data_IF_847345119287
#
_entry.id   IF_847345119287
#
_cell.length_a   1.000
_cell.length_b   1.000
_cell.length_c   1.000
_cell.angle_alpha   90.00
_cell.angle_beta   90.00
_cell.angle_gamma   90.00
#
_symmetry.space_group_name_H-M   'P 1'
#
loop_
_entity.id
_entity.type
_entity.pdbx_description
1 polymer ?
#
# COMPACT_ATOMS: atom_id res chain seq x y z
N UNK A 1 2.46 1.53 20.16
CA UNK A 1 2.52 1.41 18.53
C UNK A 1 1.24 0.23 18.67
N UNK A 2 0.51 1.13 17.87
CA UNK A 2 -1.11 0.50 17.75
C UNK A 2 -1.25 0.18 15.90
N UNK A 3 -1.64 -0.34 15.53
CA UNK A 3 -2.22 -0.92 13.93
C UNK A 3 -3.57 -1.09 14.18
N UNK A 4 -4.24 -0.08 13.57
CA UNK A 4 -5.76 -0.12 13.01
C UNK A 4 -6.28 -0.12 11.68
N UNK A 5 -7.35 -0.83 11.63
CA UNK A 5 -8.12 -0.88 10.24
C UNK A 5 -8.47 0.41 10.09
N UNK A 6 -8.07 1.19 9.06
CA UNK A 6 -8.42 2.48 8.92
C UNK A 6 -10.23 2.98 8.79
N UNK A 7 -11.35 3.43 9.38
CA UNK A 7 -12.25 3.38 9.07
C UNK A 7 -12.71 5.16 9.66
N UNK A 8 -14.21 5.43 8.64
CA UNK A 8 -14.61 6.60 9.40
C UNK A 8 -13.51 8.13 9.96
N UNK A 9 -13.23 8.30 10.97
CA UNK A 9 -12.80 9.49 11.68
C UNK A 9 -11.12 9.16 11.07
N UNK A 10 -10.97 7.61 10.81
CA UNK A 10 -9.24 7.12 10.84
C UNK A 10 -8.37 7.32 9.00
N UNK A 11 -9.96 6.97 8.33
CA UNK A 11 -9.44 7.77 7.05
C UNK A 11 -8.65 8.69 6.91
N UNK A 12 -8.97 9.91 6.89
CA UNK A 12 -8.96 11.21 6.67
C UNK A 12 -7.28 11.03 7.65
N UNK A 13 -6.51 10.61 8.24
CA UNK A 13 -5.40 10.59 9.30
C UNK A 13 -4.61 9.70 8.33
N UNK A 14 -5.20 8.59 7.51
CA UNK A 14 -4.44 8.20 6.99
C UNK A 14 -4.31 8.63 5.32
N UNK A 15 -5.39 9.21 5.02
CA UNK A 15 -5.24 10.24 3.66
C UNK A 15 -4.22 11.24 3.69
N UNK A 16 -3.99 12.00 4.90
CA UNK A 16 -3.01 12.78 4.93
C UNK A 16 -1.10 12.20 4.95
N UNK A 17 -1.48 11.31 5.70
CA UNK A 17 -0.13 10.47 5.44
C UNK A 17 -0.35 10.34 3.63
N UNK A 18 -0.85 9.50 3.10
CA UNK A 18 -0.59 9.22 2.18
C UNK A 18 -0.15 10.36 1.06
N UNK A 19 -0.42 11.59 1.38
CA UNK A 19 -0.28 12.79 0.36
C UNK A 19 1.03 13.16 0.47
N UNK A 20 1.75 12.59 1.70
CA UNK A 20 3.43 13.02 2.35
C UNK A 20 3.88 11.65 1.17
N UNK A 21 3.66 10.96 0.93
CA UNK A 21 3.56 9.73 0.24
C UNK A 21 3.46 10.25 -1.62
N UNK A 22 2.56 10.27 -1.83
CA UNK A 22 2.12 10.74 -2.76
C UNK A 22 1.67 12.38 -3.09
N UNK A 23 2.45 13.49 -3.48
CA UNK A 23 2.59 14.66 -3.11
C UNK A 23 1.46 15.22 -4.01
N UNK A 24 1.22 14.66 -5.42
CA UNK A 24 0.69 15.16 -6.22
C UNK A 24 -1.10 14.82 -6.41
N UNK A 25 -1.37 14.11 -4.95
CA UNK A 25 -2.60 14.01 -4.53
C UNK A 25 -3.54 14.66 -3.16
N UNK A 26 -4.52 15.33 -3.61
CA UNK A 26 -4.89 15.78 -2.54
C UNK A 26 -6.12 14.60 -1.46
N UNK A 27 -6.01 15.24 -0.36
CA UNK A 27 -6.62 13.93 0.96
C UNK A 27 -7.95 13.67 0.20
N UNK A 28 -8.85 14.52 -0.11
CA UNK A 28 -10.25 14.34 -0.37
C UNK A 28 -9.97 13.38 -1.80
N UNK A 29 -9.39 13.44 -2.73
CA UNK A 29 -9.17 12.48 -3.60
C UNK A 29 -8.85 11.43 -3.31
N UNK A 30 -8.06 11.17 -2.39
CA UNK A 30 -7.84 9.48 -1.74
C UNK A 30 -8.60 8.53 -1.19
N UNK A 31 -9.39 10.03 -0.38
CA UNK A 31 -10.74 9.22 0.58
C UNK A 31 -11.84 8.86 -0.34
N UNK A 32 -12.03 10.16 -1.55
CA UNK A 32 -13.14 9.43 -2.46
C UNK A 32 -12.76 7.95 -2.63
N UNK A 33 -11.51 7.69 -3.38
CA UNK A 33 -10.89 6.35 -4.09
C UNK A 33 -11.13 5.39 -2.84
N UNK A 34 -10.42 5.75 -1.78
CA UNK A 34 -10.54 4.66 -0.74
C UNK A 34 -11.96 4.56 -0.44
N UNK A 35 -12.76 5.12 -0.35
CA UNK A 35 -13.92 4.63 -0.07
C UNK A 35 -14.72 3.82 -0.91
N UNK A 36 -14.60 4.28 -2.67
CA UNK A 36 -15.12 2.65 -2.83
C UNK A 36 -14.62 1.48 -3.24
N UNK A 37 -13.38 1.05 -2.33
CA UNK A 37 -13.01 -0.09 -2.33
C UNK A 37 -12.93 -0.75 -0.82
N UNK A 38 -12.66 0.11 -0.34
CA UNK A 38 -12.31 -0.18 1.09
C UNK A 38 -13.28 -1.50 1.60
N UNK A 39 -14.39 -1.02 1.82
CA UNK A 39 -15.55 -2.37 2.40
C UNK A 39 -14.97 -3.77 1.89
N UNK A 40 -14.82 -4.06 0.67
CA UNK A 40 -14.95 -5.24 0.09
C UNK A 40 -13.58 -5.49 -0.04
N UNK A 41 -12.99 -5.17 -0.97
CA UNK A 41 -11.70 -5.08 -2.15
C UNK A 41 -10.96 -4.09 -2.14
N UNK A 42 -10.52 -3.76 -0.81
CA UNK A 42 -9.16 -3.33 -0.45
C UNK A 42 -9.37 -2.83 1.28
N UNK A 43 -8.34 -2.34 1.78
CA UNK A 43 -8.23 -2.09 3.34
C UNK A 43 -7.28 -0.76 3.43
N UNK A 44 -7.11 -0.27 4.39
CA UNK A 44 -6.05 0.59 4.48
C UNK A 44 -6.12 0.81 6.24
N UNK A 45 -4.76 0.62 6.38
CA UNK A 45 -4.40 0.47 8.08
C UNK A 45 -3.54 1.90 8.45
N UNK A 46 -3.62 2.17 9.35
CA UNK A 46 -3.10 3.14 10.19
C UNK A 46 -1.92 2.75 11.42
N UNK A 47 -1.04 3.22 11.13
CA UNK A 47 -0.25 3.38 12.69
C UNK A 47 -0.04 4.24 13.05
N UNK A 48 -0.41 4.23 14.92
CA UNK A 48 -0.36 5.26 15.83
C UNK A 48 0.73 4.96 16.86
N UNK A 49 1.45 5.92 16.85
CA UNK A 49 3.03 5.79 17.91
C UNK A 49 2.72 7.27 18.82
N UNK A 50 2.45 6.71 20.65
CA UNK A 50 2.27 7.82 21.49
C UNK A 50 0.79 9.08 20.84
N UNK A 51 -0.10 8.27 20.25
CA UNK A 51 -1.48 9.10 19.98
C UNK A 51 -1.00 9.98 18.89
N UNK A 52 -0.21 10.09 18.49
CA UNK A 52 0.20 10.37 16.61
C UNK A 52 -0.05 9.49 16.10
N UNK A 53 -0.84 9.99 14.49
CA UNK A 53 -0.47 8.83 13.08
C UNK A 53 1.34 9.00 12.73
N UNK A 54 1.67 7.95 12.69
CA UNK A 54 3.00 7.86 12.57
C UNK A 54 3.23 7.15 10.67
N UNK A 55 1.97 6.32 10.56
CA UNK A 55 2.60 5.86 9.41
C UNK A 55 0.97 5.32 8.67
N UNK A 56 0.69 4.72 7.33
CA UNK A 56 -0.18 3.91 6.85
C UNK A 56 0.48 2.66 6.05
N UNK A 57 -0.60 2.13 5.41
CA UNK A 57 -0.65 0.87 4.11
C UNK A 57 -1.91 0.57 3.69
N UNK A 58 -1.44 0.65 2.72
CA UNK A 58 -2.92 0.73 1.53
C UNK A 58 -2.55 -1.13 0.70
N UNK A 59 -3.69 -1.57 0.62
CA UNK A 59 -3.79 -3.18 0.25
C UNK A 59 -4.68 -2.85 -0.17
N UNK A 60 -4.86 -3.83 -1.67
CA UNK A 60 -6.84 -4.36 -2.06
C UNK A 60 -6.14 -5.65 -3.16
N UNK A 61 -7.23 -6.10 -3.00
CA UNK A 61 -7.37 -7.62 -4.25
C UNK A 61 -7.03 -7.25 -5.73
N UNK A 62 -6.26 -7.95 -6.10
CA UNK A 62 -6.19 -7.90 -7.27
C UNK A 62 -6.22 -9.31 -8.16
N UNK A 63 -7.53 -9.05 -9.41
CA UNK A 63 -8.15 -10.40 -9.62
C UNK A 63 -7.29 -10.73 -11.11
N UNK A 64 -6.77 -9.55 -12.04
CA UNK A 64 -6.33 -9.73 -12.93
C UNK A 64 -4.60 -10.27 -12.56
N UNK A 65 -4.06 -10.54 -14.18
CA UNK A 65 -2.83 -11.18 -13.89
C UNK A 65 -1.67 -10.01 -12.83
N UNK A 66 -0.83 -10.70 -11.87
CA UNK A 66 0.03 -10.16 -11.09
C UNK A 66 1.60 -11.11 -11.54
N UNK A 67 2.50 -9.82 -11.77
CA UNK A 67 3.84 -10.54 -12.13
C UNK A 67 4.23 -11.21 -11.32
N UNK A 68 4.82 -12.48 -11.31
CA UNK A 68 5.42 -13.37 -10.12
C UNK A 68 4.21 -14.54 -9.67
N UNK A 69 3.12 -14.77 -9.70
CA UNK A 69 1.72 -15.13 -9.19
C UNK A 69 1.58 -16.35 -10.58
N UNK A 70 1.07 -16.93 -9.31
CA UNK A 70 -0.20 -18.08 -10.13
C UNK A 70 -1.31 -18.36 -9.68
N UNK A 71 -1.37 -17.47 -8.61
CA UNK A 71 -3.18 -17.38 -8.00
C UNK A 71 -3.77 -16.18 -8.28
N UNK A 72 -5.40 -16.34 -8.05
CA UNK A 72 -6.42 -15.14 -7.83
C UNK A 72 -7.33 -15.33 -7.19
N UNK A 73 -7.67 -14.23 -6.05
CA UNK A 73 -7.20 -13.40 -6.18
C UNK A 73 -5.54 -12.90 -5.36
N UNK A 74 -5.10 -12.45 -5.48
CA UNK A 74 -3.63 -11.72 -4.91
C UNK A 74 -3.72 -10.45 -4.26
N UNK A 75 -2.98 -10.45 -3.28
CA UNK A 75 -3.25 -9.42 -2.06
C UNK A 75 -2.13 -8.11 -2.61
N UNK A 76 -2.36 -7.29 -2.71
CA UNK A 76 -1.68 -5.85 -3.60
C UNK A 76 -1.33 -4.90 -2.52
N UNK A 77 0.04 -4.72 -2.49
CA UNK A 77 0.43 -3.69 -1.33
C UNK A 77 0.60 -2.15 -2.26
N UNK A 78 -0.67 -1.54 -2.43
CA UNK A 78 -0.57 -0.64 -3.33
C UNK A 78 0.76 0.82 -2.43
N UNK A 79 0.68 1.20 -1.60
CA UNK A 79 1.12 1.92 -1.03
C UNK A 79 1.51 1.76 0.62
N UNK A 80 2.78 1.91 1.11
CA UNK A 80 3.26 2.11 2.75
C UNK A 80 3.97 3.43 2.54
N UNK A 81 4.20 3.76 4.21
CA UNK A 81 4.64 5.16 4.31
C UNK A 81 4.76 5.06 5.88
N UNK A 82 6.13 5.29 6.69
CA UNK A 82 6.27 5.74 7.96
C UNK A 82 7.20 6.86 7.81
N UNK A 83 6.49 8.16 8.55
CA UNK A 83 7.10 9.06 8.66
C UNK A 83 8.30 9.11 9.36
N UNK A 84 9.57 10.05 9.18
CA UNK A 84 10.61 9.90 9.26
C UNK A 84 10.93 9.76 10.84
N UNK A 85 10.49 10.38 11.97
CA UNK A 85 10.55 10.75 13.20
C UNK A 85 10.52 8.99 13.90
N UNK A 86 9.14 8.37 12.63
CA UNK A 86 9.09 7.12 13.54
C UNK A 86 9.96 5.55 12.94
N UNK A 87 10.66 6.42 11.94
CA UNK A 87 11.16 5.03 10.99
C UNK A 87 12.03 4.23 12.42
N UNK A 88 12.59 3.09 11.88
CA UNK A 88 13.78 2.56 12.85
C UNK A 88 12.48 1.74 13.82
N UNK A 89 11.41 1.42 14.44
CA UNK A 89 10.77 0.83 15.25
C UNK A 89 9.74 -0.30 14.85
N UNK A 90 10.09 -0.96 13.67
CA UNK A 90 9.47 -1.72 13.31
C UNK A 90 7.85 -1.48 12.61
N UNK A 91 7.25 -0.52 12.62
CA UNK A 91 6.09 0.44 11.80
C UNK A 91 5.96 -0.21 10.21
N UNK A 92 6.65 -0.02 9.24
CA UNK A 92 6.30 -0.20 8.38
C UNK A 92 6.03 -1.83 8.47
N UNK A 93 6.75 -2.97 8.71
CA UNK A 93 6.66 -4.21 8.87
C UNK A 93 5.33 -4.86 9.43
N UNK A 94 5.06 -4.29 10.62
CA UNK A 94 3.67 -3.72 11.55
C UNK A 94 2.31 -4.08 10.63
N UNK A 95 2.84 -2.91 9.57
CA UNK A 95 1.60 -2.65 8.63
C UNK A 95 1.49 -3.23 7.60
N UNK A 96 2.87 -3.75 7.06
CA UNK A 96 2.33 -5.01 6.18
C UNK A 96 2.18 -6.26 6.23
N UNK A 97 2.46 -6.38 7.58
CA UNK A 97 1.62 -7.66 8.44
C UNK A 97 0.00 -8.01 8.22
N UNK A 98 -0.50 -6.71 8.65
CA UNK A 98 -1.98 -5.94 8.94
C UNK A 98 -2.56 -6.43 7.77
N UNK A 99 -1.97 -5.95 6.59
CA UNK A 99 -2.28 -6.06 5.14
C UNK A 99 -2.03 -8.10 4.56
N UNK A 100 -0.90 -8.05 4.81
CA UNK A 100 -1.06 -9.47 4.49
C UNK A 100 -1.90 -10.55 5.51
N UNK A 101 -2.64 -10.03 6.58
CA UNK A 101 -3.20 -11.13 7.33
C UNK A 101 -5.03 -10.77 6.62
N UNK A 102 -4.89 -9.12 6.18
CA UNK A 102 -6.24 -9.17 5.45
C UNK A 102 -6.46 -9.93 4.43
N UNK A 103 -5.47 -10.09 3.68
CA UNK A 103 -5.45 -10.85 2.25
C UNK A 103 -5.58 -12.84 1.99
N UNK A 104 -4.83 -12.92 3.47
CA UNK A 104 -5.11 -14.19 3.90
C UNK A 104 -6.67 -14.43 4.27
N UNK A 105 -7.29 -13.20 5.49
CA UNK A 105 -8.75 -14.16 5.06
C UNK A 105 -9.50 -13.59 4.33
N UNK A 106 -9.13 -13.18 2.95
CA UNK A 106 -10.11 -13.13 1.97
C UNK A 106 -9.40 -14.08 0.60
N UNK A 107 -8.81 -15.62 0.94
CA UNK A 107 -8.53 -16.59 0.84
C UNK A 107 -7.11 -16.23 -0.38
N UNK A 108 -6.26 -15.26 -0.06
CA UNK A 108 -5.35 -15.22 -0.77
C UNK A 108 -3.87 -16.22 -0.56
N UNK A 109 -3.98 -16.68 -1.69
CA UNK A 109 -2.51 -17.35 -1.39
C UNK A 109 -1.01 -16.71 -1.82
N UNK A 110 -1.59 -15.53 -2.33
CA UNK A 110 -0.08 -14.88 -2.18
C UNK A 110 -0.30 -13.39 -2.21
N UNK A 111 0.79 -12.65 -2.28
CA UNK A 111 0.93 -11.24 -1.96
C UNK A 111 2.25 -10.33 -2.53
N UNK A 112 2.20 -9.62 -3.05
CA UNK A 112 2.72 -9.02 -4.22
C UNK A 112 2.51 -6.72 -3.95
N UNK A 113 3.88 -6.37 -4.46
CA UNK A 113 4.22 -5.30 -4.72
C UNK A 113 5.08 -4.75 -5.42
N UNK A 114 5.35 -3.60 -5.48
CA UNK A 114 5.89 -3.02 -6.57
C UNK A 114 6.86 -1.25 -6.04
N UNK A 115 7.84 -1.08 -6.45
CA UNK A 115 8.46 -0.15 -6.44
C UNK A 115 9.49 0.41 -7.22
N UNK A 116 9.28 1.76 -7.10
CA UNK A 116 10.77 2.31 -8.96
C UNK A 116 11.81 1.61 -8.62
N UNK A 117 12.22 1.39 -10.12
CA UNK A 117 13.99 0.79 -9.85
C UNK A 117 14.44 1.88 -8.99
N UNK A 118 14.70 2.54 -9.19
CA UNK A 118 15.85 3.52 -8.40
C UNK A 118 15.45 3.83 -6.63
N UNK A 119 14.30 2.85 -6.70
CA UNK A 119 14.24 3.45 -4.62
C UNK A 119 14.99 2.15 -4.20
N UNK A 120 16.35 2.16 -3.65
CA UNK A 120 16.57 1.29 -3.12
C UNK A 120 16.30 0.69 -1.67
N UNK A 121 15.47 1.59 -0.98
CA UNK A 121 15.67 1.91 0.40
C UNK A 121 13.82 0.91 0.18
N UNK A 122 13.23 0.94 -0.60
CA UNK A 122 12.30 -0.04 -0.81
C UNK A 122 12.40 -1.18 -1.23
N UNK A 123 13.35 -1.44 -2.34
CA UNK A 123 13.89 -2.62 -2.87
C UNK A 123 14.34 -3.78 -1.18
N UNK A 124 14.89 -2.80 -0.44
CA UNK A 124 15.54 -3.67 0.66
C UNK A 124 14.37 -3.61 1.85
N UNK A 125 13.80 -2.98 2.23
CA UNK A 125 12.28 -3.16 2.67
C UNK A 125 11.89 -4.50 2.41
N UNK A 126 11.52 -4.47 0.74
CA UNK A 126 10.71 -5.53 0.38
C UNK A 126 11.36 -7.00 0.46
N UNK A 127 12.64 -7.23 0.17
CA UNK A 127 13.53 -7.85 0.69
C UNK A 127 14.05 -8.94 1.98
N UNK A 128 13.33 -7.62 2.55
CA UNK A 128 13.79 -7.99 4.26
C UNK A 128 12.33 -8.12 4.37
N UNK A 129 11.28 -8.18 4.01
CA UNK A 129 10.20 -8.38 4.82
C UNK A 129 9.68 -9.60 4.04
N UNK A 130 10.79 -10.84 3.31
CA UNK A 130 10.06 -11.71 2.82
C UNK A 130 9.99 -11.69 1.38
N UNK A 131 9.59 -10.81 0.52
CA UNK A 131 9.60 -10.83 -0.80
C UNK A 131 10.53 -11.28 -1.76
N UNK A 132 10.46 -11.82 -2.74
CA UNK A 132 11.47 -12.08 -3.40
C UNK A 132 11.13 -11.27 -4.56
N UNK A 133 11.88 -10.98 -5.55
CA UNK A 133 12.14 -9.93 -6.99
C UNK A 133 11.85 -10.77 -7.91
N UNK A 134 10.55 -10.37 -8.15
CA UNK A 134 9.92 -11.27 -9.62
C UNK A 134 10.30 -10.78 -10.67
N UNK A 135 10.23 -9.60 -11.13
CA UNK A 135 10.76 -9.27 -12.17
C UNK A 135 10.83 -7.48 -12.25
N UNK A 136 11.55 -7.20 -13.64
CA UNK A 136 11.87 -5.88 -13.70
C UNK A 136 11.19 -5.23 -14.91
N UNK A 137 10.38 -4.32 -14.99
CA UNK A 137 10.09 -3.82 -16.42
C UNK A 137 9.78 -2.97 -16.11
N UNK A 138 10.04 -2.48 -18.39
CA UNK A 138 9.70 -1.25 -18.51
C UNK A 138 8.39 -0.69 -19.33
N UNK A 139 7.77 0.01 -18.47
CA UNK A 139 6.49 0.64 -19.01
C UNK A 139 6.85 1.67 -20.15
N UNK A 140 5.31 1.47 -21.06
CA UNK A 140 5.28 2.47 -22.23
C UNK A 140 3.94 2.91 -22.40
N UNK A 141 3.67 4.00 -22.66
CA UNK A 141 2.01 4.63 -22.79
C UNK A 141 2.27 5.16 -24.04
N UNK A 142 1.59 5.11 -25.10
CA UNK A 142 1.06 6.13 -26.28
C UNK A 142 -0.23 7.17 -26.41
N UNK A 143 -0.32 8.21 -26.47
CA UNK A 143 -1.58 8.34 -26.81
C UNK A 143 -2.03 8.63 -27.79
N UNK A 144 -3.80 7.95 -28.35
CA UNK A 144 -3.88 7.89 -29.67
C UNK A 144 -5.10 9.21 -29.60
N UNK A 145 -5.38 10.22 -29.15
CA UNK A 145 -6.04 11.23 -29.38
C UNK A 145 -4.87 12.45 -29.06
N UNK A 146 -5.38 13.10 -30.07
CA UNK A 146 -4.69 14.43 -29.73
C UNK A 146 -5.39 15.70 -29.16
N UNK A 147 -4.11 16.11 -28.37
CA UNK A 147 -5.07 17.22 -27.52
C UNK A 147 -5.42 18.39 -28.03
N UNK A 148 -6.56 18.83 -27.34
CA UNK A 148 -6.63 19.76 -28.07
C UNK A 148 -6.14 21.30 -27.71
#
# INVERSE_FOLDING_TARGET
>A
MVITRASGESLPQAAALACELWPGHAPDELLAEWETFTPGEGAVFLAMEGGAPAGFAQCQLRRDYVEGTDSSPVGYLEGIYVREAFRGRGLARALLQACEGWARERGCAQFASDCELDNAGSIAFHLGAGFAEANRIVCFTKQLREEA
#
